data_IF_154745338726
#
_entry.id   IF_154745338726
#
_cell.length_a   1.000
_cell.length_b   1.000
_cell.length_c   1.000
_cell.angle_alpha   90.00
_cell.angle_beta   90.00
_cell.angle_gamma   90.00
#
_symmetry.space_group_name_H-M   'P 1'
#
loop_
_entity.id
_entity.type
_entity.pdbx_description
1 polymer ?
#
# COMPACT_ATOMS: atom_id res chain seq x y z
N UNK A 1 -9.47 2.49 4.17
CA UNK A 1 -10.19 3.67 5.19
C UNK A 1 -9.47 3.19 6.30
N UNK A 2 -8.57 4.43 6.41
CA UNK A 2 -8.27 4.69 8.18
C UNK A 2 -9.34 4.97 9.16
N UNK A 3 -9.25 4.71 10.03
CA UNK A 3 -9.91 5.60 11.31
C UNK A 3 -9.34 6.69 11.84
N UNK A 4 -9.83 7.09 12.63
CA UNK A 4 -9.37 8.45 13.26
C UNK A 4 -8.38 7.63 14.32
N UNK A 5 -8.91 6.76 15.07
CA UNK A 5 -8.20 5.52 15.96
C UNK A 5 -6.66 5.65 15.03
N UNK A 6 -6.37 4.88 13.90
CA UNK A 6 -5.80 4.75 13.27
C UNK A 6 -4.74 5.68 12.70
N UNK A 7 -5.21 6.76 12.46
CA UNK A 7 -4.25 8.11 12.59
C UNK A 7 -3.65 8.63 14.01
N UNK A 8 -4.29 8.27 14.79
CA UNK A 8 -3.66 8.12 16.11
C UNK A 8 -2.58 7.41 16.55
N UNK A 9 -2.73 6.29 16.03
CA UNK A 9 -1.74 5.21 16.06
C UNK A 9 -0.56 5.82 15.26
N UNK A 10 -0.88 6.28 14.55
CA UNK A 10 0.19 6.75 13.35
C UNK A 10 0.93 7.74 13.81
N UNK A 11 0.50 8.74 14.82
CA UNK A 11 0.71 9.75 15.21
C UNK A 11 2.05 9.56 16.27
N UNK A 12 1.51 8.15 17.09
CA UNK A 12 1.99 7.77 18.57
C UNK A 12 3.52 6.69 17.91
N UNK A 13 3.59 6.71 16.91
CA UNK A 13 4.86 5.62 16.37
C UNK A 13 6.14 6.42 16.16
N UNK A 14 6.78 6.69 17.55
CA UNK A 14 7.70 7.65 17.98
C UNK A 14 9.01 7.72 17.18
N UNK A 15 9.45 6.50 16.49
CA UNK A 15 10.35 6.36 15.84
C UNK A 15 10.73 6.91 14.54
N UNK A 16 9.23 6.45 13.80
CA UNK A 16 8.97 6.73 12.30
C UNK A 16 8.65 8.52 12.49
N UNK A 17 7.60 8.82 13.44
CA UNK A 17 7.07 10.51 13.57
C UNK A 17 8.17 11.29 13.74
N UNK A 18 9.08 11.19 14.94
CA UNK A 18 10.23 11.69 15.03
C UNK A 18 11.50 12.04 14.13
N UNK A 19 11.54 10.82 13.23
CA UNK A 19 12.18 11.05 12.02
C UNK A 19 11.99 11.87 11.22
N UNK A 20 10.29 12.16 10.91
CA UNK A 20 9.76 12.86 9.56
C UNK A 20 10.06 14.48 10.25
N UNK A 21 9.45 14.62 11.58
CA UNK A 21 9.51 15.81 12.52
C UNK A 21 11.03 16.48 12.47
N UNK A 22 12.07 15.59 12.18
CA UNK A 22 13.26 15.81 12.15
C UNK A 22 13.69 16.44 10.68
N UNK A 23 13.40 15.64 9.50
CA UNK A 23 13.48 15.79 8.04
C UNK A 23 12.76 17.23 7.80
N UNK A 24 11.61 17.60 8.74
CA UNK A 24 10.40 17.96 8.15
C UNK A 24 11.14 19.63 8.64
N UNK A 25 11.68 19.36 9.77
CA UNK A 25 12.35 20.66 10.50
C UNK A 25 13.62 21.35 9.88
N UNK A 26 14.25 20.55 9.43
CA UNK A 26 15.56 20.17 8.28
C UNK A 26 15.70 20.90 7.24
N UNK A 27 14.07 20.75 6.26
CA UNK A 27 14.01 21.18 5.07
C UNK A 27 13.02 22.19 5.03
N UNK A 28 12.31 22.74 5.95
CA UNK A 28 11.19 23.48 5.88
C UNK A 28 11.82 25.16 6.36
N UNK A 29 12.15 26.06 5.71
CA UNK A 29 13.07 27.29 6.08
C UNK A 29 11.77 28.36 5.75
N UNK A 30 12.17 29.37 6.85
CA UNK A 30 10.95 30.75 7.25
C UNK A 30 10.91 31.13 5.66
N UNK A 31 9.13 31.27 5.69
CA UNK A 31 8.88 31.51 4.21
C UNK A 31 8.21 30.84 2.83
N UNK A 32 9.07 28.96 3.05
CA UNK A 32 8.47 28.14 2.57
C UNK A 32 7.15 27.75 2.33
N UNK A 33 6.99 27.26 1.30
CA UNK A 33 5.62 26.84 0.39
C UNK A 33 5.67 24.91 0.88
N UNK A 34 4.90 24.62 1.35
CA UNK A 34 5.10 23.05 1.71
C UNK A 34 3.72 22.56 1.08
N UNK A 35 4.07 21.21 0.59
CA UNK A 35 2.86 20.26 0.06
C UNK A 35 2.78 19.19 0.81
N UNK A 36 1.57 18.62 1.51
CA UNK A 36 1.39 18.04 2.30
C UNK A 36 0.72 16.81 1.60
N UNK A 37 0.99 15.69 0.93
CA UNK A 37 0.27 14.23 0.07
C UNK A 37 -0.48 13.70 1.16
N UNK A 38 -1.41 13.03 1.43
CA UNK A 38 -2.07 12.38 2.06
C UNK A 38 -2.12 12.99 3.70
N UNK A 39 -2.35 14.13 3.42
CA UNK A 39 -2.05 15.09 4.80
C UNK A 39 -3.04 14.13 6.12
N UNK A 40 -4.18 13.28 5.80
CA UNK A 40 -5.02 12.67 6.85
C UNK A 40 -5.31 13.74 7.72
N UNK A 41 -5.01 13.64 9.53
CA UNK A 41 -5.47 14.37 10.43
C UNK A 41 -4.70 16.12 10.59
N UNK A 42 -3.85 16.00 9.20
CA UNK A 42 -2.78 17.14 9.21
C UNK A 42 -1.86 17.17 10.27
N UNK A 43 -1.23 16.00 10.10
CA UNK A 43 0.01 16.20 11.77
C UNK A 43 1.10 17.20 11.06
N UNK A 44 1.79 16.43 9.96
CA UNK A 44 3.07 17.13 8.84
C UNK A 44 2.25 18.42 8.81
N UNK A 45 1.34 19.03 7.96
CA UNK A 45 0.79 20.39 7.89
C UNK A 45 0.93 21.39 8.64
N UNK A 46 0.03 20.61 10.14
CA UNK A 46 0.51 21.38 11.37
C UNK A 46 2.34 21.53 11.71
N UNK A 47 2.61 20.96 11.39
CA UNK A 47 4.36 20.96 11.88
C UNK A 47 5.16 21.80 11.07
N UNK A 48 4.47 21.98 9.91
CA UNK A 48 5.50 22.49 8.84
C UNK A 48 4.89 23.94 8.97
N UNK A 49 3.90 24.40 9.60
CA UNK A 49 3.32 25.56 10.22
C UNK A 49 4.37 26.41 11.29
N UNK A 50 4.15 24.96 12.10
CA UNK A 50 5.14 25.38 13.66
C UNK A 50 6.61 25.66 13.54
N UNK A 51 7.34 25.07 12.03
CA UNK A 51 8.71 25.37 11.29
C UNK A 51 8.55 26.36 10.44
N UNK A 52 8.10 27.47 10.39
CA UNK A 52 7.53 28.39 9.83
C UNK A 52 7.60 28.58 8.57
N UNK A 53 6.15 27.43 7.98
CA UNK A 53 6.15 27.66 6.54
C UNK A 53 5.21 28.60 6.32
N UNK A 54 5.51 29.69 5.45
CA UNK A 54 4.16 30.57 5.33
C UNK A 54 2.84 30.05 4.65
N UNK A 55 3.06 28.86 3.83
CA UNK A 55 1.87 28.48 3.30
C UNK A 55 1.72 26.81 3.84
N UNK A 56 0.82 26.27 3.44
CA UNK A 56 1.29 24.36 3.23
C UNK A 56 -0.01 24.48 2.44
N UNK A 57 0.11 23.49 1.46
CA UNK A 57 -1.07 22.85 0.64
C UNK A 57 -1.29 21.46 1.41
N UNK A 58 -2.57 21.06 1.79
CA UNK A 58 -2.67 19.87 2.62
C UNK A 58 -3.68 19.12 1.77
N UNK A 59 -3.32 18.20 0.96
CA UNK A 59 -4.33 17.07 0.03
C UNK A 59 -4.44 15.81 0.98
N UNK A 60 -5.88 15.76 0.95
CA UNK A 60 -6.05 14.51 1.70
C UNK A 60 -7.89 14.09 0.97
N UNK A 61 -7.78 12.52 0.09
CA UNK A 61 -9.19 11.92 -0.47
C UNK A 61 -10.29 12.22 0.48
N UNK A 62 -10.00 11.61 2.08
CA UNK A 62 -11.01 11.09 2.59
C UNK A 62 -11.19 12.27 3.80
N UNK A 63 -12.28 11.98 4.17
CA UNK A 63 -13.46 13.05 5.45
C UNK A 63 -12.42 13.23 6.77
N UNK A 64 -10.65 12.84 6.97
CA UNK A 64 -10.09 12.62 8.08
C UNK A 64 -9.23 14.24 7.67
N UNK A 65 -9.52 15.01 6.76
CA UNK A 65 -8.96 16.13 6.39
C UNK A 65 -9.91 17.42 7.16
N UNK A 66 -11.54 17.24 7.30
CA UNK A 66 -12.53 17.51 8.27
C UNK A 66 -11.72 17.97 9.96
N UNK A 67 -11.23 16.92 10.07
CA UNK A 67 -10.61 17.40 11.69
C UNK A 67 -9.34 17.81 11.22
N UNK A 68 -8.87 18.03 9.90
CA UNK A 68 -6.77 18.60 10.26
C UNK A 68 -7.06 20.10 10.15
N UNK A 69 -8.77 20.36 9.65
CA UNK A 69 -9.27 22.05 9.37
C UNK A 69 -9.22 22.52 10.87
N UNK A 70 -9.71 21.45 11.90
CA UNK A 70 -10.51 21.72 13.40
C UNK A 70 -9.12 21.62 14.17
N UNK A 71 -8.18 20.80 13.72
CA UNK A 71 -6.88 20.87 14.16
C UNK A 71 -6.33 22.32 13.99
N UNK A 72 -6.21 22.48 12.83
CA UNK A 72 -5.48 23.69 12.52
C UNK A 72 -6.06 24.99 12.87
N UNK A 73 -7.56 25.26 13.13
CA UNK A 73 -7.97 26.01 13.84
C UNK A 73 -7.79 26.34 15.58
N UNK A 74 -7.51 24.94 15.80
CA UNK A 74 -7.32 25.30 17.18
C UNK A 74 -5.78 26.18 17.29
N UNK A 75 -4.81 25.82 16.47
CA UNK A 75 -3.39 26.33 16.48
C UNK A 75 -3.21 27.11 15.93
N UNK A 76 -3.82 27.79 15.65
CA UNK A 76 -3.79 29.32 14.97
C UNK A 76 -3.71 28.93 13.33
N UNK A 77 -3.18 28.26 12.49
CA UNK A 77 -2.62 27.95 11.44
C UNK A 77 -4.03 27.89 10.20
N UNK A 78 -4.96 28.20 10.55
CA UNK A 78 -6.15 28.17 9.54
C UNK A 78 -5.45 28.71 8.17
N UNK A 79 -5.38 30.48 8.11
CA UNK A 79 -4.81 31.14 7.38
C UNK A 79 -3.78 30.76 6.67
N UNK A 80 -2.81 30.04 6.97
CA UNK A 80 -1.66 29.30 6.60
C UNK A 80 -1.96 28.00 5.56
N UNK A 81 -2.82 26.98 5.81
CA UNK A 81 -2.83 26.10 5.35
C UNK A 81 -4.17 26.01 4.27
N UNK A 82 -4.33 25.51 2.62
CA UNK A 82 -5.12 25.19 2.41
C UNK A 82 -5.14 24.03 1.77
N UNK A 83 -6.51 23.82 2.66
CA UNK A 83 -6.91 22.14 2.71
C UNK A 83 -7.54 21.86 1.15
N UNK A 84 -7.68 20.49 0.20
CA UNK A 84 -7.69 20.09 -0.85
C UNK A 84 -8.34 19.00 -0.72
N UNK A 85 -9.63 18.35 -0.71
CA UNK A 85 -10.39 17.06 -0.22
C UNK A 85 -10.43 16.56 -1.54
N UNK A 86 -9.16 15.87 -2.34
CA UNK A 86 -8.90 15.54 -3.43
C UNK A 86 -7.93 14.48 -3.74
N UNK A 87 -7.78 14.05 -4.72
CA UNK A 87 -6.38 13.14 -5.28
C UNK A 87 -5.37 14.23 -5.50
N UNK A 88 -4.37 13.73 -5.43
CA UNK A 88 -3.12 14.97 -5.83
C UNK A 88 -2.90 14.84 -6.98
N UNK A 89 -3.28 13.63 -7.79
CA UNK A 89 -3.30 13.72 -9.30
C UNK A 89 -3.94 14.14 -9.99
N UNK A 90 -5.38 15.09 -9.40
CA UNK A 90 -6.55 15.65 -9.76
C UNK A 90 -6.75 17.18 -9.62
N UNK A 91 -5.87 17.68 -8.83
CA UNK A 91 -5.54 19.52 -7.85
C UNK A 91 -4.97 19.97 -9.28
N UNK A 92 -5.01 21.21 -9.31
CA UNK A 92 -4.19 21.94 -9.25
C UNK A 92 -3.95 23.21 -8.50
N UNK A 93 -2.53 23.60 -8.14
CA UNK A 93 -1.81 24.57 -7.23
C UNK A 93 -1.01 25.63 -7.61
N UNK A 94 -2.09 26.84 -7.30
CA UNK A 94 -1.01 28.00 -7.53
C UNK A 94 0.19 28.45 -7.67
N UNK A 95 1.08 27.80 -7.03
CA UNK A 95 2.45 27.85 -6.50
C UNK A 95 3.18 25.94 -6.40
N UNK A 96 4.45 26.35 -6.71
CA UNK A 96 5.08 24.84 -6.48
C UNK A 96 5.51 25.38 -5.23
N UNK A 97 5.91 24.03 -4.77
CA UNK A 97 6.14 23.83 -3.17
C UNK A 97 7.25 23.78 -2.98
N UNK A 98 8.71 24.24 -2.20
CA UNK A 98 9.82 24.31 -2.19
C UNK A 98 9.98 22.58 -1.24
N UNK A 99 9.18 22.15 -0.67
CA UNK A 99 8.96 20.91 0.16
C UNK A 99 7.60 20.12 -0.09
N UNK A 100 7.99 18.49 -0.42
CA UNK A 100 6.49 18.23 -0.48
C UNK A 100 7.30 16.86 0.23
N UNK A 101 5.91 16.93 1.29
CA UNK A 101 6.02 15.71 2.42
C UNK A 101 5.59 14.30 1.75
N UNK A 102 5.19 13.62 2.12
CA UNK A 102 3.90 12.38 2.07
C UNK A 102 4.45 11.07 2.88
N UNK A 103 3.69 10.12 3.06
CA UNK A 103 3.88 9.38 3.98
C UNK A 103 2.75 8.14 3.46
N UNK A 104 2.93 7.73 2.23
CA UNK A 104 1.75 7.01 1.48
C UNK A 104 1.80 5.12 1.28
N UNK A 105 3.14 5.20 2.03
CA UNK A 105 3.20 3.80 2.65
C UNK A 105 2.56 2.63 2.94
N UNK A 106 2.76 1.56 2.27
CA UNK A 106 2.01 0.21 3.58
C UNK A 106 2.88 -0.41 4.01
N UNK A 107 3.09 -1.91 4.25
CA UNK A 107 3.97 -2.58 5.01
C UNK A 107 5.40 -2.23 3.78
N UNK A 108 5.20 -2.38 2.64
CA UNK A 108 6.09 -2.38 1.49
C UNK A 108 6.06 -0.74 1.15
N UNK A 109 6.82 0.02 0.79
CA UNK A 109 6.09 1.33 -0.01
C UNK A 109 6.13 1.23 -1.52
N UNK A 110 5.71 0.08 -1.85
CA UNK A 110 4.70 -0.42 -3.35
C UNK A 110 3.69 -0.60 -2.92
N UNK A 111 2.82 0.33 -2.37
CA UNK A 111 1.41 0.43 -1.91
C UNK A 111 0.55 0.96 -3.23
N UNK A 112 -0.38 0.28 -3.61
CA UNK A 112 -1.32 1.20 -4.75
C UNK A 112 -0.82 2.16 -5.39
N UNK A 113 -1.27 3.53 -5.79
CA UNK A 113 -0.79 4.62 -6.70
C UNK A 113 0.28 5.57 -5.76
N UNK A 114 1.03 5.02 -4.96
CA UNK A 114 2.00 5.77 -4.06
C UNK A 114 3.57 6.19 -5.09
N UNK A 115 3.52 5.24 -5.88
CA UNK A 115 4.92 5.58 -7.01
C UNK A 115 4.93 6.72 -7.80
N UNK A 116 3.20 6.39 -8.87
CA UNK A 116 2.69 7.74 -10.29
C UNK A 116 2.54 8.85 -8.68
N UNK A 117 2.05 8.91 -8.12
CA UNK A 117 1.25 10.13 -6.77
C UNK A 117 2.74 10.98 -6.58
N UNK A 118 3.83 10.32 -6.55
CA UNK A 118 4.61 10.80 -6.18
C UNK A 118 6.00 11.48 -7.15
N UNK A 119 6.04 10.79 -8.51
CA UNK A 119 6.31 11.46 -10.08
C UNK A 119 5.71 12.46 -10.35
N UNK A 120 3.84 12.04 -10.66
CA UNK A 120 3.05 13.23 -10.83
C UNK A 120 2.93 15.06 -10.03
N UNK A 121 3.42 14.42 -8.36
CA UNK A 121 3.62 15.54 -7.86
C UNK A 121 5.17 16.47 -7.89
N UNK A 122 6.50 14.93 -7.98
CA UNK A 122 7.46 16.04 -8.28
C UNK A 122 7.54 16.93 -9.16
N UNK A 123 6.94 16.10 -10.52
CA UNK A 123 6.73 16.85 -12.11
C UNK A 123 5.84 18.10 -11.89
N UNK A 124 4.84 18.36 -11.24
CA UNK A 124 3.33 19.52 -11.36
C UNK A 124 3.88 20.54 -10.43
N UNK A 125 4.41 19.56 -8.89
CA UNK A 125 4.32 20.76 -7.90
C UNK A 125 5.80 21.19 -6.77
N UNK A 126 6.81 20.36 -7.48
CA UNK A 126 7.96 20.58 -6.73
C UNK A 126 8.76 22.04 -7.31
N UNK A 127 9.21 23.00 -6.84
CA UNK A 127 10.22 24.40 -7.16
C UNK A 127 11.19 23.47 -7.83
N UNK A 128 11.62 23.83 -8.72
CA UNK A 128 13.32 23.67 -8.92
C UNK A 128 14.18 23.97 -7.22
N UNK A 129 15.28 22.59 -7.50
CA UNK A 129 15.85 22.73 -5.97
C UNK A 129 14.46 22.30 -4.60
N UNK A 130 13.86 22.19 -5.24
CA UNK A 130 12.80 21.34 -3.75
C UNK A 130 12.92 20.40 -3.13
N UNK A 131 12.59 20.20 -1.79
CA UNK A 131 12.72 18.57 -1.10
C UNK A 131 11.65 17.68 -1.75
N UNK A 132 11.98 16.34 -1.86
CA UNK A 132 11.59 15.81 -1.63
C UNK A 132 11.53 14.94 0.00
N UNK A 133 10.39 14.76 1.05
CA UNK A 133 10.07 13.78 2.25
C UNK A 133 9.39 13.16 1.82
N UNK A 134 9.74 11.50 1.98
CA UNK A 134 10.91 11.49 1.96
C UNK A 134 12.04 11.53 0.35
N UNK A 135 13.49 11.15 0.61
CA UNK A 135 14.21 11.39 -0.26
C UNK A 135 14.40 9.48 -1.01
N UNK A 136 14.20 9.11 -0.24
CA UNK A 136 14.64 7.43 -0.92
C UNK A 136 13.88 6.30 0.24
N UNK A 137 13.79 5.14 -0.36
CA UNK A 137 13.36 4.08 0.46
C UNK A 137 14.09 2.77 -0.56
N UNK A 138 14.71 2.01 0.30
CA UNK A 138 15.78 1.06 -0.09
C UNK A 138 15.07 -0.17 0.29
N UNK A 139 14.46 -1.20 -0.82
CA UNK A 139 14.08 -2.53 -0.80
C UNK A 139 15.10 -3.47 -0.25
N UNK A 140 14.38 -4.38 1.10
CA UNK A 140 15.38 -5.30 1.45
C UNK A 140 15.35 -6.96 1.21
N UNK A 141 15.44 -8.01 1.29
CA UNK A 141 15.19 -9.22 1.53
C UNK A 141 16.14 -10.21 1.90
N UNK A 142 15.54 -11.38 2.59
CA UNK A 142 16.15 -12.19 3.10
C UNK A 142 15.49 -13.54 3.22
N UNK A 143 16.68 -14.27 2.70
CA UNK A 143 15.39 -16.09 3.14
C UNK A 143 15.55 -16.54 4.34
N UNK A 144 14.46 -16.59 4.96
CA UNK A 144 14.10 -17.08 5.87
C UNK A 144 13.76 -18.42 7.18
N UNK A 145 14.16 -18.90 8.09
CA UNK A 145 13.34 -20.02 8.65
C UNK A 145 12.38 -19.26 9.56
N UNK A 146 10.92 -18.95 9.80
CA UNK A 146 9.51 -18.50 10.06
C UNK A 146 8.72 -19.86 10.29
N UNK A 147 8.82 -20.47 10.94
CA UNK A 147 7.79 -21.46 10.89
C UNK A 147 6.06 -20.65 11.31
N UNK A 148 6.21 -19.82 12.37
CA UNK A 148 5.09 -19.35 13.18
C UNK A 148 4.21 -18.06 12.47
N UNK A 149 5.03 -18.23 11.25
CA UNK A 149 4.52 -17.16 10.13
C UNK A 149 4.07 -17.85 9.27
N UNK A 150 4.99 -19.14 8.83
CA UNK A 150 4.27 -19.98 7.69
C UNK A 150 2.96 -20.77 8.02
N UNK A 151 2.76 -21.61 9.27
CA UNK A 151 2.05 -22.29 9.52
C UNK A 151 0.50 -22.10 9.58
N UNK A 152 0.36 -20.29 9.73
CA UNK A 152 -1.13 -19.88 9.45
C UNK A 152 -1.51 -20.08 8.25
N UNK A 153 -0.88 -20.11 7.22
CA UNK A 153 -0.59 -20.20 5.59
C UNK A 153 -1.17 -21.50 5.35
N UNK A 154 -0.64 -22.75 5.88
CA UNK A 154 -1.02 -24.41 5.71
C UNK A 154 -2.11 -24.93 6.57
N UNK A 155 -1.97 -24.81 7.43
CA UNK A 155 -2.72 -25.17 8.66
C UNK A 155 -4.34 -25.71 8.71
N UNK A 156 -5.22 -24.25 8.12
CA UNK A 156 -6.66 -24.16 7.62
C UNK A 156 -6.67 -25.36 6.32
N UNK A 157 -5.81 -25.32 5.64
CA UNK A 157 -5.78 -26.10 4.35
C UNK A 157 -5.41 -27.84 4.29
N UNK A 158 -4.23 -27.84 5.44
CA UNK A 158 -3.62 -29.17 5.26
C UNK A 158 -4.41 -30.13 6.24
N UNK A 159 -4.32 -29.19 7.68
CA UNK A 159 -4.61 -29.87 9.31
C UNK A 159 -6.19 -29.08 9.66
N UNK A 160 -7.16 -29.15 9.23
CA UNK A 160 -8.47 -28.51 9.04
C UNK A 160 -9.31 -28.73 10.36
N UNK A 161 -8.78 -30.18 10.97
CA UNK A 161 -9.73 -31.37 12.34
C UNK A 161 -10.57 -31.73 11.74
N UNK A 162 -11.47 -31.59 10.41
CA UNK A 162 -12.39 -32.03 9.45
C UNK A 162 -12.66 -32.69 8.77
N UNK A 163 -11.38 -33.48 8.44
CA UNK A 163 -10.90 -34.34 7.32
C UNK A 163 -11.11 -34.16 6.47
N UNK A 164 -11.44 -32.62 5.67
CA UNK A 164 -11.64 -32.41 4.18
C UNK A 164 -10.70 -32.55 3.55
N UNK A 165 -10.39 -32.41 2.32
CA UNK A 165 -9.61 -32.06 1.46
C UNK A 165 -9.86 -30.59 0.74
N UNK A 166 -8.66 -29.76 1.37
CA UNK A 166 -8.61 -28.55 0.98
C UNK A 166 -7.49 -27.69 0.28
N UNK A 167 -6.50 -28.99 -0.36
CA UNK A 167 -5.52 -28.88 -0.59
C UNK A 167 -5.10 -28.04 -1.84
N UNK A 168 -6.66 -27.36 -2.31
CA UNK A 168 -6.73 -26.68 -3.54
C UNK A 168 -5.98 -25.23 -2.99
N UNK A 169 -7.11 -24.55 -1.81
CA UNK A 169 -6.74 -23.52 -1.14
C UNK A 169 -4.90 -23.36 -0.92
N UNK A 170 -4.19 -24.46 -0.87
CA UNK A 170 -3.14 -24.28 -0.25
C UNK A 170 -2.29 -23.45 -1.43
N UNK A 171 -2.65 -23.51 -2.53
CA UNK A 171 -1.54 -23.11 -4.13
C UNK A 171 -1.86 -21.32 -3.93
N UNK A 172 -3.39 -21.43 -3.52
CA UNK A 172 -4.14 -19.60 -3.45
C UNK A 172 -3.36 -18.94 -2.87
N UNK A 173 -3.21 -19.53 -1.15
CA UNK A 173 -2.49 -18.62 -0.16
C UNK A 173 -1.07 -18.50 -0.27
N UNK A 174 -0.66 -19.58 -0.48
CA UNK A 174 1.33 -19.54 -0.76
C UNK A 174 1.57 -18.50 -2.00
N UNK A 175 0.07 -18.63 -2.60
CA UNK A 175 0.94 -17.11 -4.26
C UNK A 175 0.25 -15.86 -3.65
N UNK A 176 0.05 -15.73 -2.19
CA UNK A 176 0.02 -14.27 -1.22
C UNK A 176 1.04 -14.17 0.04
N UNK A 177 1.10 -12.69 -0.41
CA UNK A 177 1.86 -12.16 0.89
C UNK A 177 1.34 -11.42 2.11
N UNK A 178 1.87 -11.45 3.27
CA UNK A 178 0.87 -10.70 4.64
C UNK A 178 2.27 -9.83 5.24
N UNK A 179 1.75 -9.06 6.15
CA UNK A 179 2.27 -8.42 7.65
C UNK A 179 2.91 -9.42 8.63
N UNK A 180 4.24 -10.01 8.59
CA UNK A 180 4.66 -10.83 9.65
C UNK A 180 6.05 -10.85 9.75
N UNK A 181 6.29 -10.27 11.01
CA UNK A 181 7.69 -9.84 11.21
C UNK A 181 8.61 -11.48 11.86
N UNK A 182 9.14 -11.48 11.26
CA UNK A 182 10.66 -12.72 11.14
C UNK A 182 11.32 -12.72 12.42
N UNK A 183 11.77 -13.48 13.21
CA UNK A 183 12.86 -13.08 14.26
C UNK A 183 13.70 -13.03 13.53
N UNK A 184 14.88 -11.81 14.36
CA UNK A 184 16.25 -11.75 13.59
C UNK A 184 17.21 -13.33 13.53
N UNK A 185 17.08 -14.16 14.08
CA UNK A 185 17.95 -15.09 13.91
C UNK A 185 17.67 -16.29 13.03
N UNK A 186 16.30 -15.76 12.64
CA UNK A 186 15.57 -16.50 11.84
C UNK A 186 16.25 -16.49 10.13
N UNK A 187 17.43 -15.50 9.83
CA UNK A 187 18.12 -15.00 8.53
C UNK A 187 18.86 -16.49 7.98
N UNK A 188 18.72 -17.15 7.30
CA UNK A 188 19.67 -17.96 6.68
C UNK A 188 20.80 -17.32 5.73
N UNK A 189 20.48 -16.32 5.08
CA UNK A 189 21.66 -15.69 4.47
C UNK A 189 21.46 -14.19 5.16
N UNK A 190 22.93 -14.04 4.40
CA UNK A 190 22.72 -12.04 4.47
C UNK A 190 21.95 -11.15 3.80
N UNK A 191 21.00 -10.59 4.44
CA UNK A 191 20.22 -9.51 3.87
C UNK A 191 20.77 -8.75 2.50
N UNK A 192 19.82 -8.86 1.56
CA UNK A 192 20.35 -8.12 0.43
C UNK A 192 19.55 -6.79 -0.49
N UNK A 193 19.88 -5.76 -0.36
CA UNK A 193 19.11 -4.49 -0.82
C UNK A 193 18.82 -4.58 -2.03
N UNK A 194 17.42 -5.32 -2.66
CA UNK A 194 17.85 -5.63 -3.92
C UNK A 194 16.93 -4.44 -5.22
N UNK A 195 16.55 -3.39 -4.63
CA UNK A 195 15.62 -2.29 -5.50
C UNK A 195 15.92 -0.74 -4.47
N UNK A 196 16.13 0.02 -5.36
CA UNK A 196 16.16 1.17 -4.81
C UNK A 196 15.17 2.52 -5.16
N UNK A 197 14.00 3.00 -4.58
CA UNK A 197 12.93 3.57 -5.00
C UNK A 197 13.74 5.66 -4.73
N UNK A 198 14.58 6.10 -5.67
CA UNK A 198 14.84 7.50 -5.08
C UNK A 198 13.77 8.48 -6.00
N UNK A 199 13.41 8.95 -5.12
CA UNK A 199 12.11 9.32 -5.19
C UNK A 199 12.25 10.84 -6.32
N UNK A 200 13.55 11.38 -6.24
CA UNK A 200 14.08 12.66 -7.38
C UNK A 200 14.39 11.75 -8.73
N UNK A 201 14.55 10.57 -8.58
CA UNK A 201 14.92 9.95 -10.19
C UNK A 201 13.91 8.84 -10.31
N UNK A 202 13.34 8.40 -9.57
CA UNK A 202 11.87 7.61 -10.37
C UNK A 202 11.11 8.12 -11.27
N UNK A 203 11.31 6.89 -12.66
CA UNK A 203 9.82 7.35 -13.60
C UNK A 203 9.56 6.27 -13.68
N UNK A 204 9.55 5.14 -12.88
CA UNK A 204 8.66 3.77 -13.37
C UNK A 204 8.23 3.27 -12.09
N UNK A 205 6.73 3.00 -11.78
CA UNK A 205 6.35 2.11 -10.91
C UNK A 205 6.84 0.62 -10.87
N UNK A 206 7.31 0.11 -11.55
CA UNK A 206 7.62 -1.12 -12.02
C UNK A 206 9.01 -1.39 -11.42
N UNK A 207 9.02 -2.48 -10.79
CA UNK A 207 10.25 -3.01 -10.30
C UNK A 207 10.58 -4.42 -10.87
N UNK A 208 12.12 -4.66 -10.88
CA UNK A 208 12.67 -5.60 -11.66
C UNK A 208 14.29 -6.17 -10.54
N UNK A 209 14.32 -7.23 -10.18
CA UNK A 209 15.47 -7.87 -10.23
C UNK A 209 15.69 -9.53 -9.82
N UNK A 210 16.85 -9.80 -9.79
CA UNK A 210 17.14 -10.87 -9.53
C UNK A 210 17.94 -11.06 -8.32
N UNK A 211 17.94 -11.75 -7.10
CA UNK A 211 19.23 -12.08 -6.18
C UNK A 211 19.58 -13.20 -6.28
N UNK A 212 20.94 -13.27 -5.62
CA UNK A 212 21.45 -14.58 -5.52
C UNK A 212 22.41 -14.74 -4.32
N UNK A 213 21.89 -15.40 -3.31
CA UNK A 213 22.17 -15.47 -1.81
C UNK A 213 23.39 -17.25 -1.97
N UNK A 214 24.41 -17.17 -1.36
CA UNK A 214 24.99 -18.27 -0.55
C UNK A 214 24.22 -18.19 1.17
N UNK A 215 23.72 -19.38 1.00
CA UNK A 215 23.16 -19.85 2.26
C UNK A 215 24.55 -19.55 3.42
N UNK A 216 24.01 -19.25 4.89
CA UNK A 216 25.06 -18.75 5.55
C UNK A 216 24.85 -19.85 6.82
N UNK A 217 23.64 -19.92 6.82
CA UNK A 217 23.24 -20.95 8.25
C UNK A 217 22.74 -22.04 7.44
N UNK A 218 22.69 -23.20 7.68
CA UNK A 218 21.63 -24.95 8.02
C UNK A 218 20.42 -24.43 8.71
N UNK A 219 19.52 -24.64 7.89
CA UNK A 219 18.17 -24.41 8.55
C UNK A 219 16.72 -25.10 7.80
N UNK A 220 15.62 -24.72 7.53
CA UNK A 220 14.10 -25.19 7.14
C UNK A 220 13.57 -23.13 6.61
N UNK A 221 13.98 -22.94 5.53
CA UNK A 221 13.32 -22.48 4.74
C UNK A 221 11.91 -21.99 4.44
N UNK A 222 11.08 -20.88 4.83
CA UNK A 222 9.92 -21.25 4.52
C UNK A 222 9.40 -19.88 3.33
N UNK A 223 10.21 -19.21 3.34
CA UNK A 223 9.70 -17.73 2.65
C UNK A 223 11.12 -16.96 2.43
N UNK A 224 10.71 -15.78 1.75
CA UNK A 224 11.23 -14.30 2.18
C UNK A 224 10.46 -13.62 3.01
N UNK A 225 11.18 -12.54 3.97
CA UNK A 225 11.51 -11.75 4.52
C UNK A 225 11.64 -10.22 3.78
N UNK A 226 10.45 -9.18 3.29
CA UNK A 226 10.64 -8.26 3.14
C UNK A 226 10.84 -7.17 3.66
N UNK A 227 11.59 -5.67 3.56
CA UNK A 227 11.41 -4.81 4.37
C UNK A 227 11.85 -3.81 3.92
N UNK A 228 11.62 -2.01 4.16
CA UNK A 228 11.98 -1.16 4.00
C UNK A 228 13.15 0.00 4.64
N UNK A 229 14.01 0.02 4.35
CA UNK A 229 14.79 1.85 4.58
C UNK A 229 14.44 2.69 4.11
N UNK A 230 14.12 3.83 4.92
CA UNK A 230 13.42 5.27 4.40
C UNK A 230 14.88 6.15 5.27
N UNK A 231 15.16 6.92 3.78
CA UNK A 231 16.00 7.86 3.79
C UNK A 231 14.83 9.47 3.81
N UNK A 232 14.87 9.64 5.12
CA UNK A 232 13.83 10.96 4.67
C UNK A 232 14.69 12.43 4.38
N UNK A 233 15.92 12.49 4.78
CA UNK A 233 16.51 13.74 4.70
C UNK A 233 17.91 13.44 4.63
N UNK A 234 18.71 13.83 4.70
CA UNK A 234 20.46 13.81 5.10
C UNK A 234 20.94 13.50 6.60
N UNK A 235 20.92 12.49 6.92
CA UNK A 235 21.11 11.65 7.99
C UNK A 235 20.08 11.32 8.94
N UNK A 236 18.79 11.64 8.32
CA UNK A 236 17.71 10.92 9.11
C UNK A 236 17.19 9.84 8.35
N UNK A 237 16.33 8.97 8.88
CA UNK A 237 15.71 8.19 8.40
C UNK A 237 14.98 6.99 9.29
N UNK A 238 14.63 5.81 8.93
CA UNK A 238 14.60 4.63 10.12
C UNK A 238 14.18 3.48 9.35
N UNK A 239 14.28 2.04 9.78
CA UNK A 239 14.39 0.80 9.52
C UNK A 239 13.36 0.45 9.88
N UNK A 240 12.50 -0.38 8.93
CA UNK A 240 11.85 -1.69 9.45
C UNK A 240 12.17 -3.01 9.69
N UNK A 241 13.32 -3.04 9.20
CA UNK A 241 14.17 -4.65 9.51
C UNK A 241 13.89 -5.44 10.51
N UNK A 242 13.46 -6.98 10.35
CA UNK A 242 12.84 -7.67 11.83
C UNK A 242 13.81 -7.34 12.85
N UNK A 243 15.03 -6.93 12.78
CA UNK A 243 16.09 -6.95 13.43
C UNK A 243 16.26 -5.09 14.30
N UNK A 244 15.31 -4.04 14.23
CA UNK A 244 15.55 -3.12 14.42
C UNK A 244 13.88 -3.24 15.25
N UNK A 245 13.81 -1.71 16.05
CA UNK A 245 11.96 -1.94 16.84
C UNK A 245 11.23 -1.54 15.83
N UNK A 246 10.33 -1.95 16.64
CA UNK A 246 8.95 -2.40 15.58
C UNK A 246 8.27 -0.60 15.28
N UNK A 247 8.09 -0.78 13.92
CA UNK A 247 7.19 0.20 13.65
C UNK A 247 5.78 0.20 13.44
N UNK A 248 4.72 0.63 12.71
CA UNK A 248 3.54 0.57 12.27
C UNK A 248 3.62 -0.32 10.89
N UNK A 249 4.35 -0.04 9.93
CA UNK A 249 4.32 -0.73 8.60
C UNK A 249 4.71 -2.20 8.94
N UNK A 250 5.98 -2.54 10.09
CA UNK A 250 6.32 -4.20 10.07
C UNK A 250 6.94 -4.56 8.93
N UNK A 251 7.07 -5.83 8.74
CA UNK A 251 7.73 -6.35 7.46
C UNK A 251 6.45 -7.40 7.05
N UNK A 252 6.87 -7.28 5.36
CA UNK A 252 6.49 -8.75 5.12
C UNK A 252 7.16 -10.07 4.47
N UNK A 253 6.22 -11.08 4.97
CA UNK A 253 6.73 -12.27 4.83
C UNK A 253 5.79 -13.14 3.66
N UNK A 254 6.48 -13.04 2.74
CA UNK A 254 6.42 -14.09 1.48
C UNK A 254 6.72 -15.53 1.35
N UNK A 255 5.42 -16.45 1.65
CA UNK A 255 5.79 -17.89 1.94
C UNK A 255 6.65 -18.37 0.64
N UNK A 256 7.22 -19.68 0.34
CA UNK A 256 7.36 -20.36 -0.47
C UNK A 256 6.44 -21.44 -0.38
N UNK A 257 6.05 -22.30 -1.58
CA UNK A 257 5.19 -23.00 -1.63
C UNK A 257 5.02 -24.45 -1.01
N UNK A 258 6.10 -24.66 -0.24
CA UNK A 258 6.34 -25.89 0.29
C UNK A 258 7.67 -25.00 1.56
N UNK A 259 8.26 -25.44 2.75
CA UNK A 259 9.19 -25.23 3.24
C UNK A 259 10.54 -26.37 2.35
N UNK A 260 11.69 -24.96 2.53
CA UNK A 260 12.76 -26.29 2.07
C UNK A 260 14.17 -26.20 3.49
N UNK A 261 14.28 -27.55 3.41
CA UNK A 261 16.39 -27.65 4.06
C UNK A 261 16.87 -27.26 3.69
N UNK A 262 17.74 -26.38 4.27
CA UNK A 262 18.78 -26.13 3.21
C UNK A 262 20.41 -26.25 4.17
N UNK A 263 21.05 -26.40 3.27
CA UNK A 263 22.46 -26.58 4.04
C UNK A 263 23.49 -24.92 3.80
N UNK A 264 24.38 -24.90 4.72
CA UNK A 264 25.68 -24.25 4.67
C UNK A 264 25.84 -23.99 3.12
N UNK A 265 25.93 -22.95 2.21
CA UNK A 265 27.15 -23.11 0.72
C UNK A 265 26.34 -23.62 -0.18
N UNK A 266 24.69 -23.80 -0.04
CA UNK A 266 23.46 -23.79 -0.98
C UNK A 266 23.69 -22.62 -1.77
N UNK A 267 22.70 -22.28 -3.03
CA UNK A 267 22.31 -20.90 -3.34
C UNK A 267 20.85 -20.88 -3.57
N UNK A 268 20.58 -20.08 -2.83
CA UNK A 268 18.98 -19.20 -3.33
C UNK A 268 19.27 -18.60 -4.32
N UNK A 269 18.90 -18.79 -5.66
CA UNK A 269 18.21 -17.32 -6.65
C UNK A 269 17.04 -16.87 -6.64
N UNK A 270 16.49 -15.78 -6.56
CA UNK A 270 15.45 -15.30 -6.53
C UNK A 270 15.03 -14.09 -7.13
N UNK A 271 14.17 -14.36 -8.78
CA UNK A 271 13.88 -12.65 -9.10
C UNK A 271 12.33 -12.35 -8.84
N UNK A 272 12.70 -11.25 -8.24
CA UNK A 272 11.76 -10.29 -7.16
C UNK A 272 10.73 -9.31 -8.62
N UNK A 273 9.93 -9.04 -8.46
CA UNK A 273 9.12 -8.00 -9.20
C UNK A 273 7.62 -7.64 -8.61
N UNK A 274 7.56 -6.12 -8.81
CA UNK A 274 6.41 -5.80 -8.78
C UNK A 274 5.90 -5.03 -9.56
N UNK A 275 4.84 -5.27 -10.35
CA UNK A 275 3.75 -4.47 -10.98
C UNK A 275 3.12 -3.96 -10.60
N UNK A 276 2.76 -2.51 -10.99
CA UNK A 276 1.34 -2.01 -11.03
C UNK A 276 0.90 -2.35 -12.43
N UNK A 277 -0.35 -2.67 -11.55
CA UNK A 277 -2.02 -3.21 -12.60
C UNK A 277 -3.05 -2.91 -11.90
N UNK A 278 -3.66 -1.77 -12.83
CA UNK A 278 -4.83 -1.18 -11.91
C UNK A 278 -4.29 -0.12 -10.63
N UNK A 279 -5.04 -0.34 -9.94
CA UNK A 279 -4.85 0.42 -8.50
C UNK A 279 -3.94 -0.21 -7.28
N UNK A 280 -3.22 -1.61 -7.72
CA UNK A 280 -2.08 -2.40 -6.86
C UNK A 280 -1.27 -3.35 -7.45
N UNK A 281 -0.22 -3.53 -6.76
CA UNK A 281 0.57 -4.32 -7.20
C UNK A 281 0.43 -5.68 -7.51
N UNK A 282 0.96 -6.09 -8.63
CA UNK A 282 1.24 -7.38 -8.71
C UNK A 282 2.62 -7.73 -8.33
N UNK A 283 2.64 -8.77 -7.24
CA UNK A 283 4.00 -9.22 -6.61
C UNK A 283 4.11 -10.30 -7.57
N UNK A 284 5.51 -10.83 -7.89
CA UNK A 284 6.20 -12.04 -8.50
C UNK A 284 7.42 -12.19 -7.89
N UNK A 285 7.55 -13.74 -7.24
CA UNK A 285 8.53 -14.17 -6.41
C UNK A 285 9.02 -15.77 -7.55
N UNK A 286 9.96 -15.90 -7.98
CA UNK A 286 10.57 -17.03 -8.53
C UNK A 286 11.80 -17.42 -7.71
N UNK A 287 11.75 -18.88 -7.54
CA UNK A 287 12.49 -19.03 -6.54
C UNK A 287 13.36 -20.50 -7.09
N UNK A 288 14.54 -20.43 -7.02
CA UNK A 288 15.48 -21.57 -7.15
C UNK A 288 16.64 -21.60 -6.39
N UNK A 289 16.35 -23.00 -5.78
CA UNK A 289 17.70 -23.73 -4.67
C UNK A 289 18.48 -24.21 -5.37
N UNK A 290 19.60 -24.29 -5.42
CA UNK A 290 20.70 -25.31 -5.77
C UNK A 290 21.74 -25.95 -4.88
N UNK A 291 21.99 -26.93 -4.49
CA UNK A 291 22.61 -28.16 -3.34
C UNK A 291 24.32 -27.91 -3.69
N UNK A 292 24.76 -27.27 -2.60
CA UNK A 292 26.18 -27.13 -2.87
C UNK A 292 27.43 -28.15 -3.38
N UNK A 293 28.40 -28.04 -4.29
CA UNK A 293 29.18 -28.64 -4.48
C UNK A 293 28.63 -29.79 -5.76
N UNK A 294 27.51 -29.88 -5.97
CA UNK A 294 27.14 -30.42 -7.41
C UNK A 294 26.48 -29.64 -8.42
N UNK A 295 27.19 -29.56 -9.42
CA UNK A 295 27.12 -28.46 -10.79
C UNK A 295 25.38 -28.70 -10.79
N UNK A 296 24.60 -28.32 -10.85
CA UNK A 296 23.30 -27.90 -10.70
C UNK A 296 21.91 -28.74 -10.29
N UNK A 297 22.73 -29.56 -9.05
CA UNK A 297 21.05 -30.41 -8.64
C UNK A 297 19.98 -29.25 -7.55
N UNK A 298 18.85 -28.73 -8.29
CA UNK A 298 17.97 -28.11 -7.78
C UNK A 298 17.04 -28.77 -7.05
N UNK A 299 17.29 -28.09 -5.83
CA UNK A 299 16.65 -28.87 -4.56
C UNK A 299 15.29 -28.22 -4.30
N UNK A 300 14.65 -26.89 -4.94
CA UNK A 300 13.46 -26.57 -4.92
C UNK A 300 13.27 -25.83 -6.29
N UNK A 301 12.55 -25.49 -6.77
CA UNK A 301 11.92 -24.07 -8.07
C UNK A 301 10.55 -24.21 -7.65
N UNK A 302 10.46 -22.82 -7.24
CA UNK A 302 8.88 -22.36 -6.99
C UNK A 302 8.39 -20.76 -8.35
N UNK A 303 7.26 -20.86 -8.51
CA UNK A 303 6.69 -19.83 -9.32
C UNK A 303 5.70 -18.99 -8.95
N UNK A 304 6.00 -17.91 -8.32
CA UNK A 304 4.63 -17.70 -7.23
C UNK A 304 4.28 -16.03 -7.85
N UNK A 305 2.90 -15.74 -7.53
CA UNK A 305 2.42 -14.37 -7.84
C UNK A 305 1.11 -14.34 -7.51
N UNK A 306 1.23 -13.36 -6.79
CA UNK A 306 0.05 -12.45 -6.06
C UNK A 306 -1.27 -12.54 -7.26
N UNK A 307 -1.08 -12.59 -8.49
CA UNK A 307 -2.12 -13.29 -9.63
C UNK A 307 -2.53 -14.48 -9.60
N UNK A 308 -1.40 -15.33 -9.22
CA UNK A 308 -2.44 -17.07 -8.86
C UNK A 308 -3.12 -16.87 -7.30
N UNK A 309 -2.66 -15.77 -6.57
CA UNK A 309 -3.25 -16.28 -5.33
C UNK A 309 -5.07 -15.84 -5.05
N UNK A 310 -5.44 -15.33 -6.38
CA UNK A 310 -6.92 -14.83 -6.29
C UNK A 310 -7.93 -16.13 -7.08
N UNK A 311 -8.51 -16.88 -6.74
CA UNK A 311 -9.99 -17.57 -7.00
C UNK A 311 -9.82 -16.92 -8.48
N UNK A 312 -9.38 -17.55 -9.52
CA UNK A 312 -10.04 -17.09 -10.64
C UNK A 312 -11.38 -17.79 -11.58
N UNK A 313 -12.38 -17.45 -11.65
CA UNK A 313 -13.54 -17.63 -12.51
C UNK A 313 -13.51 -17.28 -14.34
N UNK A 314 -13.56 -18.62 -14.78
CA UNK A 314 -14.03 -18.36 -16.20
C UNK A 314 -14.54 -17.19 -16.53
N UNK A 315 -15.96 -17.37 -16.02
CA UNK A 315 -16.87 -16.24 -15.84
C UNK A 315 -16.25 -14.76 -15.96
N UNK A 316 -15.59 -14.78 -14.89
CA UNK A 316 -14.92 -13.52 -14.56
C UNK A 316 -13.80 -12.72 -15.31
N UNK A 317 -13.30 -13.77 -16.13
CA UNK A 317 -12.39 -13.40 -17.03
C UNK A 317 -12.74 -13.06 -18.42
N UNK A 318 -13.62 -14.11 -18.64
CA UNK A 318 -14.64 -13.52 -19.84
C UNK A 318 -15.35 -12.23 -19.92
N UNK A 319 -15.96 -11.52 -18.78
CA UNK A 319 -16.40 -10.34 -18.77
C UNK A 319 -15.56 -9.26 -18.65
N UNK A 320 -13.88 -9.78 -18.55
CA UNK A 320 -12.94 -8.81 -18.95
C UNK A 320 -12.61 -8.71 -20.20
N UNK A 321 -12.61 -9.62 -20.64
CA UNK A 321 -12.32 -9.43 -22.26
C UNK A 321 -12.90 -8.48 -23.48
N UNK A 322 -11.58 -7.94 -24.26
CA UNK A 322 -11.81 -7.24 -25.01
C UNK A 322 -13.33 -6.99 -25.77
N UNK A 323 -13.56 -8.33 -26.24
CA UNK A 323 -14.58 -9.06 -26.93
C UNK A 323 -15.78 -8.61 -26.72
N UNK A 324 -16.11 -9.43 -25.10
CA UNK A 324 -17.20 -9.06 -24.40
C UNK A 324 -18.13 -7.69 -24.29
N UNK A 325 -19.41 -8.61 -24.68
CA UNK A 325 -20.55 -7.50 -25.13
C UNK A 325 -21.06 -7.41 -23.72
N UNK A 326 -20.96 -6.03 -22.43
CA UNK A 326 -21.20 -6.19 -21.17
C UNK A 326 -23.12 -5.51 -21.26
N UNK A 327 -23.71 -6.60 -20.45
CA UNK A 327 -25.52 -6.54 -19.81
C UNK A 327 -25.45 -5.55 -18.54
N UNK A 328 -26.29 -4.91 -18.61
CA UNK A 328 -26.19 -4.49 -17.10
C UNK A 328 -27.17 -6.08 -16.17
N UNK A 329 -27.17 -6.27 -15.09
CA UNK A 329 -27.57 -6.93 -13.93
C UNK A 329 -28.67 -5.64 -13.32
N UNK A 330 -29.26 -6.33 -12.45
CA UNK A 330 -30.16 -6.09 -11.87
C UNK A 330 -29.59 -4.72 -10.86
N UNK A 331 -28.41 -5.03 -10.55
CA UNK A 331 -27.42 -3.63 -9.87
C UNK A 331 -27.11 -3.35 -10.43
N UNK A 332 -27.03 -3.05 -11.58
CA UNK A 332 -26.27 -2.33 -12.69
C UNK A 332 -27.89 -0.97 -13.36
N UNK A 333 -28.86 -2.12 -13.59
CA UNK A 333 -30.15 -1.52 -13.68
C UNK A 333 -30.39 -0.44 -12.52
N UNK A 334 -30.36 -0.64 -11.20
CA UNK A 334 -31.14 0.51 -10.13
C UNK A 334 -30.13 1.22 -10.15
N UNK A 335 -28.67 1.01 -10.36
CA UNK A 335 -27.44 1.86 -10.68
C UNK A 335 -27.58 3.09 -11.47
N UNK A 336 -27.93 2.91 -12.64
CA UNK A 336 -28.45 3.79 -14.05
C UNK A 336 -29.70 4.10 -13.61
N UNK A 337 -30.44 3.89 -12.92
CA UNK A 337 -31.62 4.36 -12.62
C UNK A 337 -31.61 5.71 -11.43
N UNK A 338 -30.60 5.35 -10.51
CA UNK A 338 -30.16 6.61 -9.45
C UNK A 338 -29.52 7.63 -9.99
N UNK A 339 -28.56 7.10 -11.24
CA UNK A 339 -27.70 8.36 -11.67
C UNK A 339 -28.78 9.10 -13.16
N UNK A 340 -29.28 8.93 -13.51
CA UNK A 340 -30.42 9.31 -14.76
C UNK A 340 -31.28 10.30 -13.74
N UNK A 341 -32.08 9.79 -12.00
CA UNK A 341 -32.93 10.65 -11.28
C UNK A 341 -31.96 11.42 -10.45
N UNK A 342 -30.28 11.35 -10.41
CA UNK A 342 -29.31 12.32 -9.96
C UNK A 342 -29.47 13.55 -10.56
N UNK A 343 -29.22 13.07 -12.31
CA UNK A 343 -29.46 14.23 -13.37
C UNK A 343 -30.64 15.66 -13.46
N UNK A 344 -31.49 14.60 -12.59
CA UNK A 344 -32.52 15.32 -12.43
C UNK A 344 -32.57 16.41 -11.20
N UNK A 345 -31.72 16.10 -10.01
CA UNK A 345 -31.95 17.50 -9.56
C UNK A 345 -32.85 16.73 -8.24
N UNK A 346 -33.26 15.70 -8.34
CA UNK A 346 -34.07 15.16 -7.45
C UNK A 346 -34.11 15.11 -5.56
N UNK A 347 -34.42 15.11 -4.56
CA UNK A 347 -34.09 15.13 -3.57
C UNK A 347 -33.31 13.69 -3.40
N UNK A 348 -32.97 13.02 -2.43
CA UNK A 348 -32.13 11.49 -2.25
C UNK A 348 -33.34 10.45 -1.95
N UNK A 349 -34.05 11.13 -0.87
CA UNK A 349 -35.62 10.61 -0.25
C UNK A 349 -36.06 10.22 -1.62
N UNK A 350 -36.61 11.00 -2.79
CA UNK A 350 -37.32 10.98 -3.62
C UNK A 350 -36.96 9.58 -4.49
N UNK A 351 -35.59 9.64 -4.52
CA UNK A 351 -34.67 8.99 -5.52
C UNK A 351 -34.56 7.44 -5.05
N UNK A 352 -34.31 6.99 -3.52
CA UNK A 352 -34.97 6.23 -2.62
C UNK A 352 -36.41 5.60 -2.53
N UNK A 353 -37.33 6.70 -2.76
CA UNK A 353 -38.31 6.31 -2.60
C UNK A 353 -38.81 5.45 -4.26
N UNK A 354 -38.44 5.91 -5.38
CA UNK A 354 -38.93 5.79 -6.87
C UNK A 354 -37.70 4.56 -7.14
N UNK A 355 -36.92 4.39 -6.38
CA UNK A 355 -35.97 2.88 -6.47
C UNK A 355 -36.63 1.91 -5.67
N UNK A 356 -37.04 2.08 -4.42
CA UNK A 356 -37.48 0.51 -4.10
C UNK A 356 -38.86 0.72 -4.26
N UNK A 357 -40.00 1.79 -4.92
CA UNK A 357 -41.01 0.89 -5.92
C UNK A 357 -40.49 0.17 -6.76
N UNK A 358 -39.75 0.66 -7.99
CA UNK A 358 -39.28 -0.33 -9.16
C UNK A 358 -38.70 -1.59 -8.84
N UNK A 359 -37.73 -1.55 -7.79
CA UNK A 359 -37.08 -2.97 -7.24
C UNK A 359 -37.48 -3.73 -6.01
N UNK A 360 -38.59 -3.69 -5.78
CA UNK A 360 -39.28 -4.14 -4.15
C UNK A 360 -38.78 -5.10 -3.73
N UNK A 361 -38.27 -6.41 -4.78
CA UNK A 361 -37.41 -7.12 -3.72
C UNK A 361 -36.20 -7.41 -3.58
N UNK A 362 -35.38 -5.94 -3.62
CA UNK A 362 -34.32 -5.73 -3.63
C UNK A 362 -33.64 -4.86 -2.02
N UNK A 363 -35.40 -4.40 -2.16
CA UNK A 363 -34.95 -3.25 -0.82
C UNK A 363 -36.43 -3.32 0.28
N UNK A 364 -35.63 -4.53 1.53
CA UNK A 364 -36.68 -4.78 2.73
C UNK A 364 -37.46 -3.98 3.37
N UNK A 365 -36.39 -2.63 2.92
CA UNK A 365 -37.23 -1.38 3.38
C UNK A 365 -36.80 -0.03 2.35
N UNK A 366 -37.56 0.98 2.81
CA UNK A 366 -36.73 2.36 2.45
C UNK A 366 -35.94 2.93 2.41
N UNK A 367 -35.43 2.65 4.18
CA UNK A 367 -33.76 3.11 4.64
C UNK A 367 -33.13 2.19 4.09
N UNK A 368 -33.07 0.70 3.56
CA UNK A 368 -32.40 0.46 2.28
C UNK A 368 -32.40 0.56 1.30
N UNK A 369 -33.06 1.24 0.61
CA UNK A 369 -33.25 2.18 -0.68
C UNK A 369 -32.16 3.67 -0.90
N UNK A 370 -32.31 3.98 0.34
CA UNK A 370 -32.09 5.56 1.05
C UNK A 370 -30.68 5.39 1.20
N UNK A 371 -30.11 3.78 1.87
CA UNK A 371 -28.76 4.00 2.34
C UNK A 371 -28.18 3.76 0.56
N UNK A 372 -28.70 3.06 -0.35
CA UNK A 372 -28.07 2.98 -1.37
C UNK A 372 -27.93 3.72 -2.52
N UNK A 373 -28.59 4.57 -2.22
CA UNK A 373 -28.90 6.38 -3.10
C UNK A 373 -27.77 6.94 -2.30
N UNK A 374 -27.60 7.54 -1.33
CA UNK A 374 -26.48 7.65 -0.38
C UNK A 374 -25.36 7.42 -0.49
N UNK A 375 -24.87 6.00 -1.03
CA UNK A 375 -23.63 5.68 -1.38
C UNK A 375 -23.30 6.02 -2.74
N UNK A 376 -24.28 6.22 -3.35
CA UNK A 376 -23.93 6.61 -5.14
C UNK A 376 -23.99 8.10 -5.28
N UNK A 377 -24.70 9.09 -4.29
CA UNK A 377 -24.61 10.43 -4.29
C UNK A 377 -23.54 10.40 -3.98
N UNK A 378 -22.93 10.16 -2.75
CA UNK A 378 -21.63 10.11 -2.34
C UNK A 378 -20.23 10.04 -3.21
N UNK A 379 -20.53 9.04 -4.16
CA UNK A 379 -19.37 8.58 -5.23
C UNK A 379 -19.21 9.27 -6.69
N UNK A 380 -20.50 10.14 -7.01
CA UNK A 380 -21.03 10.34 -8.41
C UNK A 380 -21.82 11.64 -8.23
N UNK A 381 -22.36 11.88 -7.37
CA UNK A 381 -22.26 14.19 -6.81
C UNK A 381 -21.35 14.82 -7.06
N UNK A 382 -21.32 16.54 -7.46
CA UNK A 382 -20.75 17.31 -7.71
C UNK A 382 -20.42 17.90 -6.46
#
# INVERSE_FOLDING_TARGET
>A
MYTIFDYGYMMVDELRTQAYVRALRQAVKPGAVVLDIGTGAGIFALLACQFGARQVYAIEPNDAIQLARELAAANGFSERITFIQDLSTQVTLPKQADVIISDLRGVLPLLQQHIPAIIDARRRFLAPGGILIPQRDQLWAAVVEAPDLFEPYLNPWVDNGYKLNLQAGRQLVTNSWGKGRSAPDGFLVEPHCWATLDYAMIESSNLRAEVTWPVRRSGTAHGLSLWFEATLAEGIGFSTAPDQPELIYGSAFFPWSAPVNLAEGDTVRVTLQANLVGDDYIWRWDSCILAQGQLGQVKANFKQSTFLGVPLSSAQLRKRAAGYVPALNESGQMTRLVLELMDQAMPLQQIADTLADQFPDCFPTRQAALSRVGDLSLKYSR
#
